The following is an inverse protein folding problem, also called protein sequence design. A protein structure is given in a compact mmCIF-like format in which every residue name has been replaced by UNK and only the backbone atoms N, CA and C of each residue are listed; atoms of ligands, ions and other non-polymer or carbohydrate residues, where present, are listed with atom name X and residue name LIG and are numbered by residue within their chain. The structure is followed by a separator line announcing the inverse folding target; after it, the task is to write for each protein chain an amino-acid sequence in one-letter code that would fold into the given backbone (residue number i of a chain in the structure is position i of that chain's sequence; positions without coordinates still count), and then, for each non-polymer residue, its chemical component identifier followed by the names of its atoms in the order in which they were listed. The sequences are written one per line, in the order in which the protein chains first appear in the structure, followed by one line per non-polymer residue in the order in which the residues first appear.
data_IF_064777930184
#
_entry.id   IF_064777930184
#
_cell.length_a   1.000
_cell.length_b   1.000
_cell.length_c   1.000
_cell.angle_alpha   90.00
_cell.angle_beta   90.00
_cell.angle_gamma   90.00
#
_symmetry.space_group_name_H-M   'P 1'
#
loop_
_entity.id
_entity.type
_entity.pdbx_description
1 polymer ?
#
# COMPACT_ATOMS: atom_id res chain seq x y z
N UNK A 1 -13.77 -41.04 -12.24
CA UNK A 1 -12.55 -40.44 -12.08
C UNK A 1 -12.31 -38.89 -13.54
N UNK A 2 -12.17 -39.63 -14.40
CA UNK A 2 -12.44 -38.63 -15.58
C UNK A 2 -13.48 -37.50 -15.53
N UNK A 3 -14.57 -37.71 -15.19
CA UNK A 3 -15.87 -36.92 -15.02
C UNK A 3 -15.90 -36.06 -13.92
N UNK A 4 -14.86 -36.41 -12.93
CA UNK A 4 -14.85 -35.33 -11.57
C UNK A 4 -13.92 -34.62 -12.08
N UNK A 5 -12.91 -35.04 -12.67
CA UNK A 5 -11.67 -34.11 -13.02
C UNK A 5 -12.20 -33.02 -13.81
N UNK A 6 -13.34 -33.39 -14.88
CA UNK A 6 -13.92 -32.36 -16.32
C UNK A 6 -14.29 -31.66 -15.45
N UNK A 7 -15.33 -32.25 -14.48
CA UNK A 7 -16.55 -31.16 -13.44
C UNK A 7 -15.63 -30.17 -12.95
N UNK A 8 -14.44 -30.94 -12.21
CA UNK A 8 -13.87 -29.59 -11.11
C UNK A 8 -13.24 -28.57 -12.19
N UNK A 9 -12.67 -28.96 -13.58
CA UNK A 9 -12.00 -28.22 -14.60
C UNK A 9 -13.10 -27.14 -15.01
N UNK A 10 -14.23 -27.54 -15.27
CA UNK A 10 -15.32 -26.72 -15.33
C UNK A 10 -15.74 -25.52 -14.64
N UNK A 11 -15.87 -26.02 -13.01
CA UNK A 11 -16.08 -24.95 -11.99
C UNK A 11 -15.04 -24.25 -11.82
N UNK A 12 -13.27 -24.62 -11.85
CA UNK A 12 -12.26 -23.90 -12.36
C UNK A 12 -12.59 -22.84 -12.80
N UNK A 13 -12.67 -23.12 -14.35
CA UNK A 13 -13.15 -21.95 -15.59
C UNK A 13 -14.19 -20.76 -15.26
N UNK A 14 -15.50 -20.93 -14.15
CA UNK A 14 -16.30 -20.57 -13.77
C UNK A 14 -15.68 -19.66 -13.22
N UNK A 15 -15.14 -20.05 -12.06
CA UNK A 15 -14.32 -19.26 -11.16
C UNK A 15 -13.26 -18.07 -11.36
N UNK A 16 -12.12 -18.56 -12.67
CA UNK A 16 -12.02 -17.71 -13.52
C UNK A 16 -12.18 -17.05 -14.07
N UNK A 17 -13.36 -16.43 -14.57
CA UNK A 17 -13.95 -15.91 -15.23
C UNK A 17 -15.02 -14.88 -14.58
N UNK A 18 -14.65 -15.35 -13.41
CA UNK A 18 -15.20 -13.73 -12.39
C UNK A 18 -16.64 -13.53 -12.75
N UNK A 19 -16.40 -12.32 -13.06
CA UNK A 19 -18.42 -11.44 -13.43
C UNK A 19 -18.40 -11.68 -14.65
N UNK A 20 -18.07 -12.70 -15.02
CA UNK A 20 -17.99 -13.10 -16.75
C UNK A 20 -17.54 -11.64 -17.54
N UNK A 21 -17.43 -12.20 -19.16
CA UNK A 21 -16.39 -11.59 -20.29
C UNK A 21 -16.70 -9.70 -20.38
N UNK A 22 -17.98 -9.45 -20.54
CA UNK A 22 -19.01 -8.31 -20.07
C UNK A 22 -18.00 -7.18 -19.07
N UNK A 23 -18.06 -8.12 -18.17
CA UNK A 23 -17.24 -7.24 -16.68
C UNK A 23 -15.79 -7.26 -16.93
N UNK A 24 -15.07 -7.59 -17.47
CA UNK A 24 -13.68 -7.96 -17.68
C UNK A 24 -13.05 -6.40 -19.02
N UNK A 25 -14.59 -6.63 -20.00
CA UNK A 25 -14.19 -5.60 -20.35
C UNK A 25 -14.18 -4.50 -20.09
N UNK A 26 -15.64 -4.19 -19.44
CA UNK A 26 -15.66 -2.72 -18.63
C UNK A 26 -14.64 -2.59 -17.58
N UNK A 27 -13.96 -3.09 -16.89
CA UNK A 27 -13.03 -2.98 -16.16
C UNK A 27 -11.53 -2.58 -17.41
N UNK A 28 -11.30 -3.33 -18.27
CA UNK A 28 -10.21 -3.06 -18.80
C UNK A 28 -10.64 -1.07 -19.51
N UNK A 29 -11.87 -1.44 -20.12
CA UNK A 29 -12.28 -0.31 -20.88
C UNK A 29 -12.09 1.39 -19.77
N UNK A 30 -12.40 1.19 -18.66
CA UNK A 30 -11.61 1.89 -17.17
C UNK A 30 -10.23 1.87 -17.18
N UNK A 31 -9.51 1.23 -17.96
CA UNK A 31 -7.98 1.25 -17.85
C UNK A 31 -7.14 0.38 -16.52
N UNK A 32 -7.91 -0.52 -16.01
CA UNK A 32 -7.95 -0.82 -14.87
C UNK A 32 -7.59 -2.59 -15.54
N UNK A 33 -6.61 -3.29 -14.39
CA UNK A 33 -6.78 -4.69 -14.96
C UNK A 33 -7.35 -5.54 -13.95
N UNK A 34 -7.87 -6.76 -14.23
CA UNK A 34 -8.64 -7.71 -13.42
C UNK A 34 -7.37 -8.07 -12.29
N UNK A 35 -8.38 -9.20 -11.67
CA UNK A 35 -7.46 -9.24 -10.12
C UNK A 35 -6.65 -10.05 -10.58
N UNK A 36 -6.60 -11.66 -11.30
CA UNK A 36 -5.20 -12.45 -11.68
C UNK A 36 -4.85 -11.85 -13.05
N UNK A 37 -5.14 -10.82 -13.44
CA UNK A 37 -3.54 -9.74 -14.35
C UNK A 37 -2.68 -8.98 -13.47
N UNK A 38 -3.35 -8.81 -12.26
CA UNK A 38 -2.77 -8.00 -11.25
C UNK A 38 -1.53 -9.10 -10.77
N UNK A 39 -2.54 -10.15 -10.27
CA UNK A 39 -1.14 -11.23 -9.63
C UNK A 39 -0.48 -11.78 -10.63
N UNK A 40 -0.59 -12.02 -11.81
CA UNK A 40 0.44 -12.20 -13.01
C UNK A 40 1.31 -11.38 -12.91
N UNK A 41 1.02 -9.78 -13.40
CA UNK A 41 2.12 -8.79 -13.10
C UNK A 41 2.91 -8.91 -12.19
N UNK A 42 2.53 -9.24 -10.62
CA UNK A 42 3.19 -8.77 -9.08
C UNK A 42 4.02 -10.06 -9.29
N UNK A 43 3.75 -11.19 -9.16
CA UNK A 43 4.24 -12.71 -8.66
C UNK A 43 5.54 -12.57 -9.63
N UNK A 44 6.26 -13.74 -9.34
CA UNK A 44 7.04 -15.01 -10.24
C UNK A 44 6.54 -15.31 -11.34
N UNK A 45 6.59 -15.12 -12.63
CA UNK A 45 5.91 -16.50 -13.38
C UNK A 45 5.78 -17.62 -13.09
N UNK A 46 4.64 -18.62 -13.12
CA UNK A 46 4.28 -20.07 -12.32
C UNK A 46 4.45 -20.20 -11.10
N UNK A 47 4.93 -18.97 -10.55
CA UNK A 47 4.49 -19.21 -9.08
C UNK A 47 3.76 -19.00 -8.08
N UNK A 48 2.48 -18.46 -8.92
CA UNK A 48 0.90 -18.50 -7.87
C UNK A 48 0.20 -20.09 -7.65
N UNK A 49 0.24 -19.75 -6.30
CA UNK A 49 -0.81 -21.23 -5.18
C UNK A 49 -1.93 -20.36 -5.04
N UNK A 50 -2.92 -20.70 -5.91
CA UNK A 50 -4.67 -20.30 -5.40
C UNK A 50 -4.97 -21.07 -4.26
N UNK A 51 -5.38 -20.39 -3.50
CA UNK A 51 -6.04 -21.04 -2.13
C UNK A 51 -7.72 -20.62 -2.07
N UNK A 52 -8.47 -21.67 -1.68
CA UNK A 52 -10.12 -21.10 -1.68
C UNK A 52 -10.75 -20.69 -2.69
N UNK A 53 -10.26 -21.70 -3.71
CA UNK A 53 -10.82 -21.09 -5.61
C UNK A 53 -12.37 -21.83 -5.32
N UNK A 54 -12.97 -22.71 -4.47
CA UNK A 54 -14.63 -23.04 -4.60
C UNK A 54 -15.31 -22.66 -3.61
N UNK A 55 -14.29 -21.53 -2.84
CA UNK A 55 -15.16 -20.71 -1.78
C UNK A 55 -16.24 -20.26 -2.26
N UNK A 56 -17.48 -20.54 -1.37
CA UNK A 56 -18.76 -20.02 -1.87
C UNK A 56 -19.59 -19.12 -0.59
N UNK A 57 -20.57 -18.48 -0.62
CA UNK A 57 -21.01 -17.89 0.51
C UNK A 57 -22.26 -18.86 0.78
N UNK A 58 -22.98 -18.63 1.93
CA UNK A 58 -24.32 -19.24 2.52
C UNK A 58 -25.33 -18.72 1.49
N UNK A 59 -25.70 -19.44 1.05
CA UNK A 59 -27.03 -19.32 -0.19
C UNK A 59 -28.37 -19.64 0.87
N UNK A 60 -28.29 -18.46 1.39
CA UNK A 60 -29.14 -18.06 1.86
C UNK A 60 -30.15 -16.63 2.24
N UNK A 61 -30.93 -16.18 2.92
CA UNK A 61 -31.56 -14.68 2.91
C UNK A 61 -31.49 -13.80 1.76
N UNK A 62 -30.85 -13.20 1.40
CA UNK A 62 -30.81 -12.16 0.32
C UNK A 62 -29.42 -12.74 -0.34
N UNK A 63 -28.84 -13.41 -0.41
CA UNK A 63 -28.27 -13.81 -0.97
C UNK A 63 -28.07 -15.23 -1.55
N UNK A 64 -29.78 -15.81 -1.59
CA UNK A 64 -30.31 -16.71 -1.91
C UNK A 64 -30.32 -17.45 -3.84
N UNK A 65 -29.41 -17.45 -4.32
CA UNK A 65 -29.41 -17.66 -5.94
C UNK A 65 -28.36 -17.00 -6.35
N UNK A 66 -27.71 -15.82 -5.81
CA UNK A 66 -27.02 -15.34 -5.75
C UNK A 66 -25.53 -15.57 -6.37
N UNK A 67 -24.90 -15.71 -8.00
CA UNK A 67 -23.51 -16.05 -8.59
C UNK A 67 -22.94 -15.16 -8.14
N UNK A 68 -21.85 -15.50 -7.21
CA UNK A 68 -20.40 -14.78 -6.63
C UNK A 68 -19.02 -15.56 -7.03
N UNK A 69 -18.58 -16.02 -8.15
CA UNK A 69 -17.39 -16.86 -8.26
C UNK A 69 -16.21 -16.94 -7.49
N UNK A 70 -16.21 -17.30 -6.65
CA UNK A 70 -14.52 -17.55 -5.56
C UNK A 70 -15.04 -16.37 -4.78
N UNK A 71 -15.62 -15.85 -4.25
CA UNK A 71 -16.28 -14.71 -3.26
C UNK A 71 -15.74 -13.31 -3.76
N UNK A 72 -15.60 -12.83 -4.94
CA UNK A 72 -15.00 -11.74 -5.32
C UNK A 72 -13.76 -11.20 -4.99
N UNK A 73 -12.83 -12.52 -4.43
CA UNK A 73 -11.17 -12.20 -4.06
C UNK A 73 -10.74 -13.82 -4.54
N UNK A 74 -9.73 -12.99 -4.91
CA UNK A 74 -8.56 -14.57 -5.36
C UNK A 74 -7.64 -14.46 -4.16
N UNK A 75 -7.14 -15.66 -3.41
CA UNK A 75 -5.89 -15.43 -2.13
C UNK A 75 -5.24 -16.57 -2.66
N UNK A 76 -3.94 -16.17 -2.35
CA UNK A 76 -2.84 -17.22 -1.76
C UNK A 76 -1.14 -17.09 -2.08
N UNK A 77 -0.19 -17.37 -2.37
CA UNK A 77 0.87 -16.90 -2.36
C UNK A 77 1.46 -17.14 -3.52
N UNK A 78 2.58 -16.48 -3.77
CA UNK A 78 3.85 -16.96 -5.08
C UNK A 78 5.14 -16.64 -4.60
N UNK A 79 5.78 -16.08 -5.32
CA UNK A 79 7.30 -15.26 -5.20
C UNK A 79 7.49 -13.98 -5.86
N UNK A 80 7.70 -12.95 -5.20
CA UNK A 80 8.52 -12.17 -5.70
C UNK A 80 10.30 -11.81 -5.85
N UNK A 81 10.82 -12.25 -6.78
CA UNK A 81 12.37 -11.95 -6.76
C UNK A 81 13.25 -13.04 -6.28
N UNK A 82 11.94 -14.81 -6.33
CA UNK A 82 12.33 -15.79 -5.85
C UNK A 82 11.90 -15.83 -4.33
N UNK A 83 11.43 -14.65 -3.65
CA UNK A 83 11.05 -14.59 -1.95
C UNK A 83 9.79 -14.79 -2.22
N UNK A 84 9.44 -15.73 -0.85
CA UNK A 84 7.81 -16.16 -0.54
C UNK A 84 6.78 -14.65 0.10
N UNK A 85 5.81 -14.38 -0.83
CA UNK A 85 4.92 -13.78 -0.81
C UNK A 85 3.82 -14.03 -0.32
N UNK A 86 2.32 -13.95 0.25
CA UNK A 86 1.21 -13.82 0.33
C UNK A 86 0.29 -12.59 0.00
N UNK A 87 -0.72 -13.13 -0.70
CA UNK A 87 -1.71 -12.10 -1.82
C UNK A 87 -3.11 -12.70 -1.44
N UNK A 88 -3.92 -11.49 -1.38
CA UNK A 88 -5.03 -11.17 -1.74
C UNK A 88 -5.63 -9.72 -2.73
N UNK A 89 -6.08 -10.26 -4.02
CA UNK A 89 -6.40 -9.25 -5.28
C UNK A 89 -8.29 -9.43 -4.89
N UNK A 90 -8.83 -8.75 -4.76
CA UNK A 90 -10.37 -8.36 -4.88
C UNK A 90 -10.70 -7.81 -6.35
N UNK A 91 -11.96 -8.80 -6.97
CA UNK A 91 -12.11 -8.83 -7.92
C UNK A 91 -13.44 -8.37 -7.91
N UNK A 92 -13.20 -6.94 -8.81
CA UNK A 92 -14.45 -6.16 -8.85
C UNK A 92 -15.41 -6.27 -9.76
N UNK A 93 -14.90 -6.91 -10.52
CA UNK A 93 -15.98 -7.73 -11.53
C UNK A 93 -17.41 -9.25 -10.92
N UNK A 94 -17.01 -9.00 -9.86
CA UNK A 94 -17.58 -9.95 -8.78
C UNK A 94 -18.29 -9.47 -8.12
N UNK A 95 -19.92 -9.15 -7.98
CA UNK A 95 -20.55 -8.34 -6.71
C UNK A 95 -19.66 -7.03 -6.15
N UNK A 96 -19.11 -6.24 -7.34
CA UNK A 96 -17.87 -4.95 -6.51
C UNK A 96 -17.03 -5.13 -5.98
N UNK A 97 -16.41 -6.11 -5.93
CA UNK A 97 -15.48 -6.68 -5.22
C UNK A 97 -15.79 -6.56 -3.69
N UNK A 98 -17.31 -6.49 -3.24
CA UNK A 98 -17.75 -6.10 -1.92
C UNK A 98 -17.77 -6.93 -1.02
N UNK A 99 -16.92 -7.40 0.65
CA UNK A 99 -16.66 -7.95 1.41
C UNK A 99 -17.25 -8.52 2.26
N UNK A 100 -18.11 -9.86 1.83
CA UNK A 100 -18.73 -10.22 2.62
C UNK A 100 -17.97 -11.41 3.62
N UNK A 101 -18.61 -12.36 4.70
CA UNK A 101 -18.22 -13.00 5.13
C UNK A 101 -17.02 -14.52 4.89
N UNK A 102 -17.56 -14.83 4.04
CA UNK A 102 -16.71 -15.83 3.35
C UNK A 102 -15.55 -15.43 2.84
N UNK A 103 -15.56 -13.99 1.70
CA UNK A 103 -15.04 -13.03 1.25
C UNK A 103 -13.39 -12.72 2.00
N UNK A 104 -14.31 -11.81 3.20
CA UNK A 104 -13.43 -12.05 4.60
C UNK A 104 -12.37 -13.30 5.16
N UNK A 105 -13.15 -14.24 5.18
CA UNK A 105 -12.50 -15.56 5.99
C UNK A 105 -11.53 -15.45 5.07
N UNK A 106 -11.21 -15.91 3.28
CA UNK A 106 -10.15 -15.96 2.48
C UNK A 106 -9.42 -15.50 2.74
N UNK A 107 -9.26 -13.82 3.09
CA UNK A 107 -8.18 -12.70 3.42
C UNK A 107 -8.02 -13.51 4.50
N UNK A 108 -8.81 -13.32 5.44
CA UNK A 108 -8.16 -13.82 7.11
C UNK A 108 -7.16 -15.30 7.01
N UNK A 109 -7.56 -16.23 5.99
CA UNK A 109 -6.42 -17.55 6.32
C UNK A 109 -5.18 -17.22 5.48
N UNK A 110 -5.55 -16.11 4.49
CA UNK A 110 -4.16 -16.06 3.89
C UNK A 110 -3.42 -14.96 4.69
N UNK A 111 -3.91 -13.98 5.61
CA UNK A 111 -3.30 -13.71 6.51
C UNK A 111 -2.25 -14.35 7.87
N UNK A 112 -3.28 -15.32 8.58
CA UNK A 112 -3.05 -16.28 9.21
C UNK A 112 -2.25 -17.17 8.65
N UNK A 113 -1.65 -17.43 7.47
CA UNK A 113 -0.53 -18.19 6.79
C UNK A 113 0.42 -17.69 6.92
N UNK A 114 0.52 -16.45 6.59
CA UNK A 114 1.79 -15.50 6.31
C UNK A 114 2.40 -14.81 7.20
N UNK A 115 1.60 -14.78 8.42
CA UNK A 115 2.55 -15.04 9.59
C UNK A 115 3.29 -16.11 10.38
N UNK A 116 2.22 -16.93 10.20
CA UNK A 116 2.76 -18.49 11.02
C UNK A 116 4.20 -18.75 9.37
N UNK A 117 4.27 -18.36 8.53
CA UNK A 117 5.20 -18.70 7.74
C UNK A 117 6.34 -17.46 7.39
N UNK A 118 6.28 -16.27 8.43
CA UNK A 118 6.62 -14.89 8.62
C UNK A 118 7.17 -14.64 7.02
N UNK A 119 6.10 -14.32 6.36
CA UNK A 119 6.09 -14.24 4.72
C UNK A 119 5.49 -12.51 5.20
N UNK A 120 5.80 -11.62 3.88
CA UNK A 120 5.01 -10.37 3.89
C UNK A 120 3.68 -11.00 3.27
N UNK A 121 2.43 -9.72 3.58
CA UNK A 121 1.48 -9.61 2.83
C UNK A 121 0.90 -8.30 2.13
N UNK A 122 0.14 -8.87 0.61
CA UNK A 122 0.19 -7.78 0.13
C UNK A 122 -1.57 -7.75 -0.58
N UNK A 123 -2.30 -6.51 -0.01
CA UNK A 123 -4.10 -6.69 -0.32
C UNK A 123 -3.80 -5.81 -1.89
N UNK A 124 -4.46 -6.39 -2.83
CA UNK A 124 -4.52 -5.39 -4.19
C UNK A 124 -5.82 -5.18 -3.89
N UNK A 125 -6.06 -3.83 -3.44
CA UNK A 125 -8.20 -3.40 -3.51
C UNK A 125 -8.42 -2.71 -4.22
N UNK A 126 -9.98 -3.36 -5.04
CA UNK A 126 -10.36 -3.09 -5.73
C UNK A 126 -12.36 -3.28 -5.26
N UNK A 127 -12.65 -2.44 -4.49
CA UNK A 127 -14.05 -3.32 -3.75
C UNK A 127 -14.80 -2.09 -3.68
N UNK A 128 -16.30 -2.18 -4.08
CA UNK A 128 -17.31 -1.09 -3.47
C UNK A 128 -17.22 -1.24 -1.95
N UNK A 129 -17.07 -1.66 -1.06
CA UNK A 129 -16.96 -1.80 0.47
C UNK A 129 -17.71 -3.03 1.17
N UNK A 130 -18.69 -2.88 2.20
CA UNK A 130 -19.29 -3.91 2.46
C UNK A 130 -20.33 -4.40 1.51
N UNK A 131 -20.75 -5.78 1.77
CA UNK A 131 -21.55 -6.43 1.00
C UNK A 131 -22.96 -6.56 2.16
N UNK A 132 -23.47 -5.36 1.49
CA UNK A 132 -24.80 -5.18 2.56
C UNK A 132 -25.99 -6.21 2.46
N UNK A 133 -26.06 -7.14 1.77
CA UNK A 133 -26.87 -8.33 1.33
C UNK A 133 -26.52 -9.09 2.66
N UNK A 134 -25.68 -9.04 2.99
CA UNK A 134 -25.17 -10.18 4.53
C UNK A 134 -25.00 -9.39 5.81
N UNK A 135 -24.78 -8.17 5.41
CA UNK A 135 -25.40 -7.23 6.94
C UNK A 135 -24.17 -7.33 7.82
N UNK A 136 -24.76 -7.52 9.26
CA UNK A 136 -23.62 -7.69 10.37
C UNK A 136 -22.69 -8.39 10.10
N UNK A 137 -23.22 -9.69 9.01
CA UNK A 137 -21.44 -10.82 8.61
C UNK A 137 -20.41 -9.86 7.86
N UNK A 138 -20.69 -9.17 7.42
CA UNK A 138 -19.57 -8.37 6.43
C UNK A 138 -19.02 -7.65 7.23
N UNK A 139 -19.75 -6.75 8.15
CA UNK A 139 -19.00 -5.54 8.93
C UNK A 139 -17.70 -6.71 10.54
N UNK A 140 -18.74 -7.95 10.54
CA UNK A 140 -17.94 -8.95 11.42
C UNK A 140 -16.66 -9.26 10.65
N UNK A 141 -16.41 -9.90 9.25
CA UNK A 141 -15.96 -9.95 8.34
C UNK A 141 -14.14 -8.77 8.27
N UNK A 142 -14.53 -7.82 8.10
CA UNK A 142 -13.82 -6.57 8.40
C UNK A 142 -13.29 -6.52 9.59
N UNK A 143 -13.81 -6.91 10.71
CA UNK A 143 -13.57 -6.37 12.05
C UNK A 143 -12.26 -7.84 12.26
N UNK A 144 -12.39 -8.76 11.25
CA UNK A 144 -11.45 -10.03 11.49
C UNK A 144 -10.46 -9.48 10.64
N UNK A 145 -10.80 -8.89 9.49
CA UNK A 145 -9.37 -8.25 8.65
C UNK A 145 -8.29 -7.51 9.52
N UNK A 146 -8.92 -6.25 10.24
CA UNK A 146 -8.39 -5.15 11.14
C UNK A 146 -7.92 -5.86 11.98
N UNK A 147 -8.33 -6.59 12.76
CA UNK A 147 -7.87 -7.14 13.88
C UNK A 147 -6.46 -8.15 13.84
N UNK A 148 -6.42 -8.29 12.52
CA UNK A 148 -5.20 -9.31 11.41
C UNK A 148 -3.84 -8.30 11.91
N UNK A 149 -4.38 -7.34 10.92
CA UNK A 149 -3.76 -5.98 10.64
C UNK A 149 -3.25 -5.63 11.96
N UNK A 150 -3.85 -5.38 13.05
CA UNK A 150 -3.59 -4.91 14.22
C UNK A 150 -2.40 -5.73 14.96
N UNK A 151 -3.10 -6.83 14.70
CA UNK A 151 -1.76 -7.91 15.70
C UNK A 151 -0.64 -8.39 14.34
N UNK A 152 -0.46 -7.84 13.59
CA UNK A 152 0.75 -8.32 12.87
C UNK A 152 1.75 -7.30 12.16
N UNK A 153 1.19 -6.20 12.90
CA UNK A 153 1.84 -4.65 12.75
C UNK A 153 3.66 -5.12 13.14
N UNK A 154 4.72 -4.58 12.66
CA UNK A 154 5.85 -4.82 12.70
C UNK A 154 5.88 -6.85 12.63
N UNK A 155 5.50 -7.43 12.62
CA UNK A 155 5.61 -8.66 13.09
C UNK A 155 6.04 -8.95 11.34
N UNK A 156 5.31 -9.08 10.27
CA UNK A 156 5.42 -9.02 8.83
C UNK A 156 5.19 -7.94 8.26
N UNK A 157 5.67 -7.55 7.36
CA UNK A 157 5.62 -6.23 6.22
C UNK A 157 3.88 -6.60 5.53
N UNK A 158 3.44 -5.40 5.72
CA UNK A 158 1.85 -5.24 4.76
C UNK A 158 1.66 -4.28 4.28
N UNK A 159 1.42 -4.66 3.08
CA UNK A 159 1.12 -3.22 1.96
C UNK A 159 0.13 -3.60 1.17
N UNK A 160 -0.79 -2.51 1.11
CA UNK A 160 -1.47 -2.12 0.42
C UNK A 160 -1.82 -1.52 -0.86
N UNK A 161 -2.15 -1.92 -1.91
CA UNK A 161 -2.06 -1.31 -3.48
C UNK A 161 -3.87 -0.78 -3.80
N UNK A 162 -3.93 0.01 -3.73
CA UNK A 162 -5.39 0.70 -4.13
C UNK A 162 -5.44 0.89 -6.03
N UNK A 163 -6.54 -0.43 -6.33
CA UNK A 163 -6.26 -0.28 -7.93
C UNK A 163 -7.57 0.44 -8.06
N UNK A 164 -8.46 1.05 -7.11
CA UNK A 164 -10.10 1.00 -7.70
C UNK A 164 -11.07 1.70 -6.31
N UNK A 165 -12.54 1.69 -6.41
CA UNK A 165 -13.12 1.90 -5.21
C UNK A 165 -12.65 1.55 -3.94
N UNK A 166 -12.54 1.97 -2.75
CA UNK A 166 -12.19 1.58 -1.56
C UNK A 166 -13.02 2.65 -0.83
N UNK A 167 -13.98 1.89 0.04
CA UNK A 167 -14.89 3.00 0.51
C UNK A 167 -15.29 2.32 1.69
N UNK A 168 -15.71 3.29 2.67
CA UNK A 168 -16.28 2.86 4.09
C UNK A 168 -15.59 2.01 4.84
N UNK A 169 -15.84 0.58 4.84
CA UNK A 169 -15.08 -0.10 6.10
C UNK A 169 -13.41 -0.64 4.77
N UNK A 170 -13.97 -0.40 4.04
CA UNK A 170 -12.55 -0.86 3.26
C UNK A 170 -11.40 -0.19 3.13
N UNK A 171 -11.46 1.00 3.47
CA UNK A 171 -10.23 2.02 3.98
C UNK A 171 -9.44 1.69 5.32
N UNK A 172 -9.96 1.03 6.25
CA UNK A 172 -9.12 0.70 7.39
C UNK A 172 -8.00 -0.18 7.99
N UNK A 173 -8.08 -1.15 6.73
CA UNK A 173 -7.22 -2.37 6.64
C UNK A 173 -5.87 -1.44 6.14
N UNK A 174 -6.32 -0.98 4.92
CA UNK A 174 -4.97 -0.41 3.88
C UNK A 174 -4.56 0.84 4.92
N UNK A 175 -5.16 1.74 5.70
CA UNK A 175 -4.79 3.06 6.88
C UNK A 175 -4.18 1.74 8.33
N UNK A 176 -4.45 0.43 8.53
CA UNK A 176 -3.53 0.03 9.59
C UNK A 176 -1.98 -0.68 8.54
N UNK A 177 -2.16 -1.04 7.49
CA UNK A 177 -1.17 -1.12 6.86
C UNK A 177 0.57 -0.64 6.88
N UNK A 178 1.56 -1.53 6.35
CA UNK A 178 2.86 -0.03 6.64
C UNK A 178 2.79 0.80 5.51
N UNK A 179 2.73 0.47 4.16
CA UNK A 179 2.64 1.01 3.30
C UNK A 179 1.11 1.17 2.13
N UNK A 180 1.15 2.45 1.31
CA UNK A 180 -0.27 1.73 0.95
C UNK A 180 0.07 3.12 -0.62
N UNK A 181 0.30 2.19 -1.55
CA UNK A 181 0.38 2.21 -3.12
C UNK A 181 -1.05 2.89 -3.76
N UNK A 182 -1.66 3.79 -4.53
CA UNK A 182 -2.81 4.36 -5.07
C UNK A 182 -2.18 4.25 -6.48
N UNK A 183 -3.28 4.01 -7.18
CA UNK A 183 -3.22 4.63 -8.73
C UNK A 183 -4.05 5.65 -9.14
N UNK A 184 -3.28 6.69 -10.20
CA UNK A 184 -4.20 7.88 -9.91
C UNK A 184 -5.16 7.68 -11.26
N UNK A 185 -5.95 8.13 -10.71
CA UNK A 185 -7.43 8.30 -11.62
C UNK A 185 -8.32 7.53 -11.65
N UNK A 186 -8.20 6.10 -11.07
CA UNK A 186 -8.46 4.43 -11.64
C UNK A 186 -9.18 4.26 -10.12
N UNK A 187 -8.40 4.78 -9.02
CA UNK A 187 -8.43 4.56 -7.61
C UNK A 187 -9.11 5.38 -6.81
N UNK A 188 -9.12 5.26 -5.71
CA UNK A 188 -9.78 6.52 -4.76
C UNK A 188 -10.33 5.59 -3.10
N UNK A 189 -10.60 6.79 -2.15
CA UNK A 189 -10.68 6.41 -0.64
C UNK A 189 -10.99 7.15 -0.05
N UNK A 190 -12.63 7.05 0.72
CA UNK A 190 -13.12 7.91 2.07
C UNK A 190 -13.77 6.99 2.74
N UNK A 191 -14.11 7.27 3.97
CA UNK A 191 -15.14 6.53 4.71
C UNK A 191 -16.83 6.79 4.17
N UNK A 192 -16.99 8.22 3.90
CA UNK A 192 -18.25 8.49 3.87
C UNK A 192 -18.18 9.29 2.30
N UNK A 193 -18.86 8.41 1.14
CA UNK A 193 -19.40 8.87 -0.13
C UNK A 193 -19.67 10.69 -0.15
N UNK A 194 -19.37 10.64 -1.78
CA UNK A 194 -20.13 12.25 -1.94
C UNK A 194 -21.30 12.43 -1.76
N UNK A 195 -22.37 11.29 -2.30
CA UNK A 195 -23.54 11.84 -2.01
C UNK A 195 -24.16 11.77 -0.41
N UNK A 196 -23.51 11.10 0.31
CA UNK A 196 -23.51 11.53 2.15
C UNK A 196 -22.82 12.71 2.56
N UNK A 197 -21.88 13.06 1.80
CA UNK A 197 -21.47 14.30 1.95
C UNK A 197 -22.42 15.36 1.48
N UNK A 198 -22.64 15.64 0.47
CA UNK A 198 -23.92 16.62 0.42
C UNK A 198 -25.08 16.22 0.74
N UNK A 199 -25.48 15.43 1.42
CA UNK A 199 -26.71 15.16 1.96
C UNK A 199 -26.69 15.79 3.05
N UNK A 200 -25.49 15.59 3.82
CA UNK A 200 -25.30 16.09 5.15
C UNK A 200 -24.74 17.44 5.73
N UNK A 201 -23.82 17.60 4.57
CA UNK A 201 -23.31 18.99 4.72
C UNK A 201 -23.35 19.99 3.53
N UNK A 202 -24.16 20.14 2.85
CA UNK A 202 -23.95 20.67 1.57
C UNK A 202 -23.32 20.81 0.41
N UNK A 203 -22.13 20.20 0.91
CA UNK A 203 -20.62 20.50 -0.06
C UNK A 203 -20.92 19.09 -1.07
N UNK A 204 -21.16 19.68 -2.43
CA UNK A 204 -20.79 19.22 -3.67
C UNK A 204 -19.11 18.88 -4.10
N UNK A 205 -19.11 17.61 -3.95
CA UNK A 205 -17.43 17.45 -4.30
C UNK A 205 -17.48 15.95 -4.92
N UNK A 206 -16.49 15.69 -5.98
CA UNK A 206 -16.07 14.68 -6.84
C UNK A 206 -15.76 13.41 -6.05
N UNK A 207 -15.78 12.15 -6.55
CA UNK A 207 -14.76 10.90 -6.23
C UNK A 207 -13.30 11.41 -5.85
N UNK A 208 -12.65 11.65 -6.98
CA UNK A 208 -11.24 12.27 -7.10
C UNK A 208 -11.51 13.46 -6.09
N UNK A 209 -11.71 14.62 -6.15
CA UNK A 209 -11.43 15.82 -4.97
C UNK A 209 -11.65 15.15 -3.59
N UNK A 210 -12.61 14.17 -3.49
CA UNK A 210 -12.92 13.94 -2.40
C UNK A 210 -11.56 13.10 -1.35
N UNK A 211 -11.64 12.24 -2.14
CA UNK A 211 -10.58 10.59 -2.38
C UNK A 211 -9.70 10.11 -3.42
N UNK A 212 -9.58 10.95 -4.02
CA UNK A 212 -8.60 10.67 -5.13
C UNK A 212 -6.96 10.18 -4.58
N UNK A 213 -6.41 9.74 -5.69
CA UNK A 213 -4.98 9.56 -5.04
C UNK A 213 -4.01 10.30 -5.03
N UNK A 214 -4.52 11.59 -5.76
CA UNK A 214 -3.60 12.65 -5.70
C UNK A 214 -4.04 13.67 -4.22
N UNK A 215 -5.36 13.42 -3.43
CA UNK A 215 -5.61 14.07 -2.40
C UNK A 215 -5.06 13.24 -0.97
N UNK A 216 -4.64 12.11 -1.60
CA UNK A 216 -4.35 10.93 -0.32
C UNK A 216 -2.55 11.20 -0.15
N UNK A 217 -1.92 11.53 -1.26
CA UNK A 217 -0.39 11.76 -1.65
C UNK A 217 0.28 13.42 -1.12
N UNK A 218 -1.25 14.19 -1.77
CA UNK A 218 -0.66 15.18 -0.76
C UNK A 218 -1.28 16.39 0.14
N UNK A 219 -2.26 15.31 0.74
CA UNK A 219 -2.88 16.56 1.41
C UNK A 219 -3.20 16.13 2.92
N UNK A 220 -3.47 14.49 2.66
CA UNK A 220 -4.17 13.75 3.90
C UNK A 220 -2.30 13.29 4.24
N UNK A 221 -1.64 12.80 3.85
CA UNK A 221 -1.18 11.61 3.99
C UNK A 221 -1.51 9.81 3.94
N UNK A 222 -2.10 9.64 3.72
CA UNK A 222 -2.67 8.29 3.95
C UNK A 222 -2.35 7.07 2.80
N UNK A 223 -2.07 7.99 1.70
CA UNK A 223 -1.14 6.98 0.51
C UNK A 223 0.46 7.89 0.87
N UNK A 224 1.15 6.43 0.64
CA UNK A 224 2.53 6.91 0.60
C UNK A 224 3.21 6.58 -0.59
N UNK A 225 2.40 6.62 -1.68
CA UNK A 225 3.17 6.81 -3.13
C UNK A 225 1.93 6.83 -4.40
N UNK A 226 1.93 7.16 -5.37
CA UNK A 226 1.11 7.28 -6.32
C UNK A 226 1.63 6.76 -7.35
N UNK A 227 1.23 6.01 -8.47
CA UNK A 227 1.36 5.59 -9.47
C UNK A 227 0.35 5.79 -10.91
N UNK A 228 1.20 5.72 -11.85
CA UNK A 228 0.14 6.71 -13.04
C UNK A 228 -0.62 5.56 -13.66
N UNK A 229 -0.21 4.50 -13.33
CA UNK A 229 -0.88 2.88 -13.82
C UNK A 229 -0.93 1.42 -13.06
N UNK A 230 -1.60 0.36 -13.07
CA UNK A 230 -2.15 -1.19 -12.50
C UNK A 230 -0.69 -1.55 -12.60
N UNK A 231 0.11 -0.99 -14.15
CA UNK A 231 1.24 -1.80 -13.87
C UNK A 231 2.78 -1.02 -13.45
N UNK A 232 2.98 -0.20 -13.36
CA UNK A 232 3.36 0.55 -12.40
C UNK A 232 3.13 0.82 -11.13
N UNK A 233 2.06 0.38 -10.49
CA UNK A 233 2.14 -0.09 -8.96
C UNK A 233 2.71 -1.01 -8.55
N UNK A 234 2.41 -2.19 -9.56
CA UNK A 234 2.65 -3.26 -9.25
C UNK A 234 4.33 -3.56 -9.09
N UNK A 235 4.84 -2.92 -10.29
CA UNK A 235 6.27 -2.39 -10.38
C UNK A 235 7.25 -1.62 -9.20
N UNK A 236 5.87 -1.09 -8.91
CA UNK A 236 6.65 -0.49 -7.38
C UNK A 236 6.76 -0.78 -6.01
N UNK A 237 5.63 -1.75 -6.14
CA UNK A 237 5.17 -2.86 -5.61
C UNK A 237 6.62 -3.79 -4.99
N UNK A 238 7.08 -4.26 -6.12
CA UNK A 238 8.17 -5.12 -6.05
C UNK A 238 9.64 -4.63 -6.07
N UNK A 239 9.69 -3.36 -6.07
CA UNK A 239 10.79 -2.26 -6.28
C UNK A 239 11.10 -2.14 -4.80
N UNK A 240 9.48 -2.09 -4.18
CA UNK A 240 9.61 -1.57 -2.54
C UNK A 240 9.79 -3.11 -1.27
N UNK A 241 9.26 -4.18 -1.82
CA UNK A 241 9.40 -5.72 -1.36
C UNK A 241 11.17 -5.71 -1.51
N UNK A 242 11.93 -5.67 -2.32
CA UNK A 242 12.98 -5.40 -2.31
C UNK A 242 13.66 -5.09 -1.66
N UNK A 243 13.48 -3.67 -0.58
CA UNK A 243 14.05 -3.10 0.81
C UNK A 243 14.01 -3.82 1.79
N UNK A 244 12.68 -4.73 1.80
CA UNK A 244 11.92 -5.11 2.94
C UNK A 244 12.38 -6.44 3.83
N UNK A 245 12.58 -7.03 4.37
CA UNK A 245 12.74 -8.86 5.18
C UNK A 245 11.66 -8.82 4.95
N UNK A 246 11.76 -10.60 5.49
CA UNK A 246 10.19 -11.19 4.92
C UNK A 246 9.74 -11.12 6.48
N UNK A 247 9.93 -10.79 7.30
CA UNK A 247 9.36 -10.78 8.86
C UNK A 247 10.17 -10.26 9.42
N UNK A 248 10.05 -9.69 10.64
CA UNK A 248 10.87 -8.54 11.83
C UNK A 248 12.10 -9.57 12.42
N UNK A 249 11.82 -10.80 12.68
CA UNK A 249 13.21 -11.70 12.72
C UNK A 249 14.42 -11.82 12.06
N UNK A 250 13.80 -11.54 10.54
CA UNK A 250 15.06 -11.11 10.00
C UNK A 250 15.53 -9.77 9.40
N UNK A 251 16.96 -10.01 8.60
CA UNK A 251 17.57 -8.59 8.30
C UNK A 251 17.12 -8.15 7.03
N UNK A 252 17.08 -6.85 6.47
CA UNK A 252 16.80 -7.08 5.09
C UNK A 252 17.51 -7.05 4.38
N UNK A 253 17.63 -7.84 2.67
CA UNK A 253 18.26 -8.17 2.12
C UNK A 253 19.43 -7.64 1.61
N UNK A 254 20.45 -8.04 1.19
CA UNK A 254 21.62 -7.81 0.55
C UNK A 254 21.93 -8.06 -0.41
N UNK A 255 21.73 -6.91 -1.67
CA UNK A 255 22.41 -6.98 -2.97
C UNK A 255 23.76 -7.01 -3.38
N UNK A 256 24.29 -7.32 -4.46
CA UNK A 256 25.40 -7.23 -5.25
C UNK A 256 25.51 -5.66 -5.52
N UNK A 257 26.50 -5.18 -4.99
CA UNK A 257 26.28 -3.30 -5.60
C UNK A 257 27.82 -3.42 -6.02
N UNK A 258 28.22 -2.89 -6.97
CA UNK A 258 29.25 -2.41 -7.79
C UNK A 258 30.07 -0.85 -7.32
N UNK A 259 28.91 0.23 -6.86
CA UNK A 259 29.43 1.57 -6.44
C UNK A 259 30.12 1.31 -5.81
N UNK A 260 31.40 1.81 -5.29
CA UNK A 260 32.55 1.65 -4.60
C UNK A 260 32.51 2.55 -3.61
N UNK A 261 32.22 1.69 -2.75
CA UNK A 261 32.44 2.05 -1.06
C UNK A 261 33.30 3.39 -0.28
N UNK A 262 34.51 3.90 -1.00
CA UNK A 262 35.53 4.63 -0.88
C UNK A 262 35.11 6.40 -1.86
N UNK A 263 34.19 6.06 -2.68
CA UNK A 263 33.98 7.26 -3.57
C UNK A 263 33.67 8.62 -2.85
N UNK A 264 34.31 9.09 -3.11
CA UNK A 264 34.40 10.47 -2.67
C UNK A 264 33.43 11.27 -3.70
N UNK A 265 32.89 12.75 -3.38
CA UNK A 265 31.81 13.08 -3.70
C UNK A 265 32.38 14.77 -3.55
N UNK A 266 32.98 15.29 -4.77
CA UNK A 266 33.21 16.32 -4.61
C UNK A 266 32.09 17.63 -4.69
N UNK A 267 30.92 17.42 -5.56
CA UNK A 267 29.96 18.14 -5.34
C UNK A 267 29.23 18.45 -4.59
N UNK A 268 29.51 17.44 -3.32
CA UNK A 268 28.50 17.80 -1.79
C UNK A 268 29.16 19.66 -1.31
N UNK A 269 30.14 19.72 -1.76
CA UNK A 269 30.65 20.99 -1.59
C UNK A 269 30.40 22.03 -2.13
N UNK A 270 30.06 21.72 -2.99
CA UNK A 270 29.03 23.09 -4.19
C UNK A 270 27.45 22.87 -3.82
N UNK A 271 26.86 21.99 -3.13
CA UNK A 271 25.72 22.08 -3.03
C UNK A 271 25.44 22.47 -1.51
N UNK A 272 26.12 21.82 -0.76
CA UNK A 272 26.24 22.33 1.05
C UNK A 272 26.83 23.36 1.20
N UNK A 273 26.48 24.78 0.87
CA UNK A 273 27.11 26.02 1.23
C UNK A 273 27.15 26.43 2.65
N UNK A 274 28.06 26.73 3.12
CA UNK A 274 28.67 27.70 4.27
C UNK A 274 27.53 29.11 4.77
N UNK A 275 26.76 28.73 4.40
CA UNK A 275 25.85 30.42 4.16
C UNK A 275 24.82 30.15 4.62
N UNK A 276 24.46 29.98 6.23
CA UNK A 276 23.43 29.33 6.97
C UNK A 276 21.84 29.84 6.36
N UNK A 277 21.51 31.56 5.45
CA UNK A 277 20.81 31.87 4.52
C UNK A 277 20.60 31.02 3.18
N UNK A 278 21.11 30.14 2.48
CA UNK A 278 20.80 29.82 1.72
C UNK A 278 20.77 28.32 1.22
N UNK A 279 19.31 28.31 1.32
CA UNK A 279 18.60 26.72 1.17
C UNK A 279 19.17 25.86 -0.01
N UNK A 280 19.34 24.61 0.23
CA UNK A 280 20.01 23.70 -1.20
C UNK A 280 19.35 22.36 -0.98
N UNK A 281 19.27 21.43 -2.04
CA UNK A 281 18.13 20.72 -2.44
C UNK A 281 18.94 19.24 -1.73
N UNK A 282 18.44 18.65 -0.52
CA UNK A 282 18.92 17.81 0.51
C UNK A 282 18.73 16.53 -0.28
N UNK A 283 17.63 16.18 -1.05
CA UNK A 283 17.51 15.03 -2.07
C UNK A 283 18.60 14.76 -3.27
N UNK A 284 19.18 15.62 -3.63
CA UNK A 284 20.53 15.72 -4.11
C UNK A 284 21.76 15.49 -3.54
N UNK A 285 21.78 15.61 -2.54
CA UNK A 285 22.62 15.40 -1.20
C UNK A 285 22.96 13.62 -1.05
N UNK A 286 21.45 13.64 -0.87
CA UNK A 286 20.79 11.58 -0.92
C UNK A 286 21.36 11.07 -1.86
N UNK A 287 20.95 11.35 -3.07
CA UNK A 287 21.36 10.74 -4.29
C UNK A 287 22.58 10.71 -4.57
N UNK A 288 23.57 11.47 -4.16
CA UNK A 288 25.12 12.10 -4.23
C UNK A 288 26.04 10.38 -3.00
N UNK A 289 24.91 10.46 -2.25
CA UNK A 289 25.48 9.64 -1.32
C UNK A 289 25.07 7.91 -1.25
N UNK A 290 23.78 7.97 -1.39
CA UNK A 290 23.33 6.31 -1.52
C UNK A 290 23.53 5.70 -2.47
N UNK A 291 23.87 4.52 -3.05
CA UNK A 291 24.48 3.76 -3.85
C UNK A 291 23.33 3.58 -5.13
N UNK A 292 24.61 4.24 -6.75
CA UNK A 292 24.04 4.42 -7.80
C UNK A 292 23.25 5.74 -8.08
N UNK A 293 23.27 6.15 -6.97
CA UNK A 293 21.99 7.14 -6.58
C UNK A 293 20.41 7.23 -6.53
N UNK A 294 19.84 5.73 -6.09
CA UNK A 294 18.61 4.69 -6.38
C UNK A 294 18.34 5.26 -4.84
N UNK A 295 17.41 6.13 -4.76
CA UNK A 295 16.35 6.56 -3.79
C UNK A 295 15.04 6.26 -4.27
N UNK A 296 14.18 5.63 -3.21
CA UNK A 296 12.25 5.47 -3.40
C UNK A 296 12.31 5.81 -2.37
N UNK A 297 11.65 7.55 -2.72
CA UNK A 297 10.91 8.44 -1.67
C UNK A 297 9.86 7.78 -1.38
N UNK A 298 9.79 7.60 0.24
CA UNK A 298 7.96 7.44 1.04
C UNK A 298 7.34 8.99 1.19
N UNK A 299 6.14 9.00 0.19
CA UNK A 299 5.73 10.63 1.01
C UNK A 299 6.16 11.47 -0.40
N UNK A 300 6.47 11.56 -1.45
CA UNK A 300 7.41 12.12 -1.86
C UNK A 300 6.40 13.80 -2.16
N UNK A 301 5.04 13.81 -2.00
CA UNK A 301 4.29 14.48 -2.68
C UNK A 301 3.81 15.23 -1.11
N UNK A 302 3.76 14.41 0.05
CA UNK A 302 2.93 14.91 1.60
C UNK A 302 4.60 15.22 2.35
N UNK A 303 4.31 16.11 3.48
CA UNK A 303 4.89 17.00 4.14
C UNK A 303 6.39 17.72 3.50
N UNK A 304 6.75 18.02 2.27
CA UNK A 304 8.15 17.73 1.66
C UNK A 304 9.45 19.10 2.20
N UNK A 305 8.68 19.54 3.34
CA UNK A 305 10.20 19.95 4.40
C UNK A 305 10.75 18.39 5.24
N UNK A 306 10.45 17.58 5.28
CA UNK A 306 10.95 16.55 5.28
C UNK A 306 10.68 15.16 4.28
N UNK A 307 12.15 14.80 3.74
CA UNK A 307 12.36 13.52 3.06
C UNK A 307 12.44 12.67 4.08
N UNK A 308 11.51 11.30 3.68
CA UNK A 308 11.76 10.06 3.76
C UNK A 308 11.75 9.29 2.72
N UNK A 309 12.56 8.03 2.98
CA UNK A 309 12.45 6.88 1.98
C UNK A 309 13.89 6.02 1.77
N UNK A 310 13.82 4.91 1.25
CA UNK A 310 14.84 3.60 1.45
C UNK A 310 15.87 4.57 0.31
N UNK A 311 16.96 3.48 0.70
CA UNK A 311 18.02 3.74 -0.30
C UNK A 311 18.66 2.09 -0.35
N UNK A 312 19.78 1.97 -0.39
CA UNK A 312 21.55 0.97 -0.36
C UNK A 312 22.37 2.06 0.31
N UNK A 313 23.07 1.25 1.11
CA UNK A 313 25.08 1.55 1.06
C UNK A 313 25.61 0.36 1.13
N UNK A 314 26.47 0.84 -0.43
CA UNK A 314 27.55 -0.76 -0.11
C UNK A 314 26.46 -2.67 -0.20
N UNK A 315 24.75 -2.14 -0.52
CA UNK A 315 24.24 -3.09 -0.88
C UNK A 315 23.22 -3.63 -0.07
N UNK A 316 22.84 -2.55 1.24
CA UNK A 316 22.30 -3.31 2.08
C UNK A 316 21.41 -1.84 2.36
N UNK A 317 19.63 -2.25 2.51
CA UNK A 317 18.83 -1.27 2.78
C UNK A 317 18.85 -0.29 3.90
N UNK A 318 19.16 0.99 3.64
CA UNK A 318 19.16 1.77 4.71
C UNK A 318 17.60 2.83 4.75
N UNK A 319 17.11 3.11 5.60
CA UNK A 319 16.01 4.07 5.92
C UNK A 319 16.59 5.69 6.17
N UNK A 320 16.65 6.80 4.94
CA UNK A 320 16.61 8.09 4.96
C UNK A 320 15.44 9.01 5.70
N UNK A 321 15.99 9.52 6.70
CA UNK A 321 15.38 10.85 6.90
C UNK A 321 16.07 11.77 7.04
N UNK A 322 15.06 13.12 6.61
CA UNK A 322 16.15 14.51 6.22
C UNK A 322 15.25 15.56 5.78
N UNK A 323 15.58 16.65 6.24
CA UNK A 323 15.34 18.11 6.11
C UNK A 323 15.48 18.28 4.91
N UNK A 324 14.41 19.44 4.14
CA UNK A 324 14.37 19.60 3.25
C UNK A 324 14.74 21.51 2.73
N UNK A 325 15.94 22.20 3.45
CA UNK A 325 15.98 23.53 3.29
C UNK A 325 15.28 24.10 2.27
N UNK A 326 14.98 24.08 1.13
CA UNK A 326 14.45 24.29 -0.03
C UNK A 326 12.34 24.70 0.42
N UNK A 327 12.18 24.05 1.34
CA UNK A 327 10.55 23.31 1.49
C UNK A 327 10.48 24.05 3.28
N UNK A 328 9.99 25.31 3.30
CA UNK A 328 10.20 26.01 4.94
C UNK A 328 11.03 25.95 6.05
N UNK A 329 12.18 26.04 4.98
CA UNK A 329 13.12 26.19 5.41
C UNK A 329 13.54 24.73 6.35
N UNK A 330 13.30 23.93 6.45
CA UNK A 330 13.43 22.27 6.71
C UNK A 330 12.73 22.19 7.92
N UNK A 331 11.76 23.20 8.54
CA UNK A 331 11.37 23.35 9.83
C UNK A 331 10.07 22.10 10.00
N UNK A 332 9.97 21.58 10.94
CA UNK A 332 9.18 20.26 11.27
C UNK A 332 8.01 21.09 11.65
N UNK A 333 6.78 20.21 10.86
CA UNK A 333 5.27 20.96 10.95
C UNK A 333 4.76 19.57 11.88
N UNK A 334 3.48 19.30 12.05
CA UNK A 334 2.84 18.34 12.52
C UNK A 334 2.93 17.29 11.29
N UNK A 335 2.95 17.45 9.84
CA UNK A 335 2.40 16.70 9.04
C UNK A 335 4.22 15.80 8.44
N UNK A 336 5.34 16.92 8.80
CA UNK A 336 6.61 16.10 8.76
C UNK A 336 7.04 14.93 9.82
N UNK A 337 6.20 15.01 10.92
CA UNK A 337 6.56 14.90 12.29
C UNK A 337 6.19 13.22 12.29
N UNK A 338 4.68 13.88 11.59
CA UNK A 338 4.17 12.19 11.57
C UNK A 338 4.23 11.36 10.61
N UNK A 339 4.47 12.45 9.53
CA UNK A 339 5.56 11.72 8.15
C UNK A 339 6.41 10.71 8.53
N UNK A 340 7.66 11.45 9.60
CA UNK A 340 9.27 10.86 9.57
C UNK A 340 8.84 9.89 10.77
N UNK A 341 7.75 9.93 11.89
CA UNK A 341 7.83 9.21 13.38
C UNK A 341 7.23 7.63 12.68
N UNK A 342 6.36 7.62 11.71
CA UNK A 342 5.90 6.65 11.20
C UNK A 342 6.77 5.75 10.25
N UNK A 343 7.64 6.53 9.64
CA UNK A 343 8.31 5.63 8.66
C UNK A 343 10.01 5.22 9.67
N UNK A 344 10.27 6.09 10.75
CA UNK A 344 11.14 5.30 11.36
C UNK A 344 10.53 4.18 12.13
N UNK A 345 9.47 4.10 12.73
CA UNK A 345 8.86 2.92 13.85
C UNK A 345 9.07 1.53 12.64
N UNK A 346 8.25 2.13 11.09
CA UNK A 346 8.38 0.91 10.18
C UNK A 346 9.56 0.29 10.29
N UNK A 347 10.98 0.89 10.03
CA UNK A 347 12.22 1.01 9.58
C UNK A 347 12.78 -0.07 11.02
N UNK A 348 12.44 0.49 11.94
CA UNK A 348 13.45 -0.13 13.46
C UNK A 348 12.58 -1.42 13.47
N UNK A 349 10.95 -1.66 13.41
CA UNK A 349 10.21 -2.86 13.23
C UNK A 349 10.93 -3.94 12.42
N UNK A 350 11.56 -3.55 11.33
CA UNK A 350 12.49 -4.18 10.07
C UNK A 350 13.32 -4.13 9.71
N UNK A 351 14.12 -3.47 11.03
CA UNK A 351 15.90 -4.08 10.79
C UNK A 351 16.31 -3.30 9.88
N UNK A 352 15.65 -1.97 9.66
CA UNK A 352 16.35 -1.07 8.71
C UNK A 352 17.10 0.04 9.39
N UNK A 353 18.38 -0.03 9.02
CA UNK A 353 19.15 1.49 9.59
C UNK A 353 19.09 2.15 9.52
N UNK A 354 18.40 3.00 10.16
CA UNK A 354 18.48 5.20 9.93
C UNK A 354 19.73 5.62 9.40
N UNK A 355 19.62 6.39 8.59
CA UNK A 355 20.96 7.58 7.83
C UNK A 355 20.39 8.80 7.94
N UNK A 356 20.31 9.80 9.33
CA UNK A 356 19.74 10.97 9.12
C UNK A 356 20.37 12.14 8.83
N UNK A 357 20.24 12.82 7.97
CA UNK A 357 20.84 14.26 7.16
C UNK A 357 20.31 15.22 7.76
N UNK A 358 20.84 15.88 8.74
CA UNK A 358 20.39 17.19 9.52
C UNK A 358 20.54 18.76 9.10
N UNK A 359 19.36 19.27 8.66
CA UNK A 359 19.46 20.72 8.52
C UNK A 359 18.06 21.56 8.98
N UNK A 360 17.94 21.40 10.39
CA UNK A 360 16.80 22.11 10.74
C UNK A 360 16.58 23.27 11.84
N UNK A 361 16.39 24.48 11.53
CA UNK A 361 16.04 25.44 11.74
C UNK A 361 15.05 25.65 13.58
N UNK A 362 14.16 24.81 13.43
CA UNK A 362 13.46 24.47 14.64
C UNK A 362 12.33 23.87 14.39
N UNK A 363 11.12 23.93 14.91
CA UNK A 363 9.45 23.42 15.01
C UNK A 363 8.87 24.90 13.89
N UNK A 364 7.96 24.71 12.93
CA UNK A 364 6.81 25.69 12.36
C UNK A 364 6.40 26.56 13.92
N UNK A 365 6.77 27.83 13.77
CA UNK A 365 5.65 28.10 14.48
C UNK A 365 4.20 28.74 14.10
N UNK A 366 3.09 29.22 15.17
CA UNK A 366 1.73 29.80 15.36
C UNK A 366 0.43 28.96 15.80
N UNK A 367 -0.14 29.65 15.64
CA UNK A 367 -1.50 29.44 16.41
C UNK A 367 -2.48 27.56 15.85
N UNK A 368 -1.93 28.29 14.55
CA UNK A 368 -2.36 26.51 13.93
C UNK A 368 -1.37 25.29 14.13
N UNK A 369 -0.37 25.68 14.45
CA UNK A 369 0.56 24.44 14.99
C UNK A 369 0.32 24.44 16.04
N UNK A 370 0.21 25.00 17.26
CA UNK A 370 -0.55 24.81 18.97
C UNK A 370 -1.66 24.82 18.75
N UNK A 371 -2.74 24.81 18.32
CA UNK A 371 -4.04 24.81 18.53
C UNK A 371 -4.15 22.98 17.68
N UNK A 372 -3.41 22.73 16.13
CA UNK A 372 -3.31 21.37 15.65
C UNK A 372 -2.71 20.44 16.52
N UNK A 373 -1.87 20.81 18.25
CA UNK A 373 -1.55 20.29 18.98
C UNK A 373 0.03 19.62 18.49
N UNK A 374 1.18 20.47 18.17
CA UNK A 374 2.37 20.28 17.65
C UNK A 374 3.18 19.66 18.70
N UNK A 375 2.77 19.91 20.60
CA UNK A 375 3.25 19.35 21.16
C UNK A 375 3.76 18.20 21.14
N UNK A 376 1.99 17.05 20.61
CA UNK A 376 1.84 15.73 20.86
C UNK A 376 2.59 15.10 19.40
N UNK A 377 2.70 15.47 18.67
CA UNK A 377 2.64 15.49 17.47
C UNK A 377 4.33 15.62 16.90
N UNK A 378 4.88 16.12 17.14
CA UNK A 378 6.63 16.41 17.56
C UNK A 378 7.42 15.63 18.41
N UNK A 379 6.93 14.53 19.65
CA UNK A 379 7.36 13.84 20.34
C UNK A 379 6.36 12.66 19.90
#
# INVERSE_FOLDING_TARGET
MQELTAEMEERRKKVESGGGAERIEDQHRKGKLTARERLQALLDPGSFVETGVFVEHRNEGMMEGVDAPGEGVVTGYGKIDGRQVFVFSQDFTVMGGSLGERHAAKICQIMDLAVHTGCPIIGLNDSAGARIQEGVDSLSGYGQVFYRNAIYSGVVPQLSVIMGPCAGGAVYSPAITDFTIMVDHTSYMFITGPDVVKAVTGEEVTFEDLGGAGVHNRKSGVAHFLAGSDSEALALVRRLFGFLPQNAREKPPVVPCTDPISRSEQRLLEIVHPDQKRAYPMDEVIRSVVDDGDFLEVHALFARNIITGLARLAGRPVGIVANQPRILAGTITIDAANKAARFIRTCDAFNIPLVTFVDVTGFMPGTAQEHGGIIRHGA
#
